data_IF_099507724752
#
_entry.id   IF_099507724752
#
_cell.length_a   1.000
_cell.length_b   1.000
_cell.length_c   1.000
_cell.angle_alpha   90.00
_cell.angle_beta   90.00
_cell.angle_gamma   90.00
#
_symmetry.space_group_name_H-M   'P 1'
#
loop_
_entity.id
_entity.type
_entity.pdbx_description
1 polymer ?
#
# COMPACT_ATOMS: atom_id res chain seq x y z
N UNK A 1 9.16 -14.80 -6.03
CA UNK A 1 10.03 -13.90 -6.58
C UNK A 1 10.88 -14.88 -7.12
N UNK A 2 11.47 -14.51 -8.85
CA UNK A 2 12.65 -15.41 -8.86
C UNK A 2 13.60 -15.59 -8.59
N UNK A 3 13.93 -14.26 -7.57
CA UNK A 3 15.33 -14.35 -7.43
C UNK A 3 14.99 -13.57 -5.52
N UNK A 4 15.96 -14.31 -4.75
CA UNK A 4 15.80 -13.75 -2.89
C UNK A 4 17.10 -13.27 -2.47
N UNK A 5 17.51 -12.70 -1.85
CA UNK A 5 18.68 -12.65 -0.86
C UNK A 5 18.65 -13.57 0.35
N UNK A 6 19.54 -14.28 0.53
CA UNK A 6 19.63 -15.20 1.26
C UNK A 6 20.52 -14.71 2.36
N UNK A 7 20.00 -14.58 3.87
CA UNK A 7 20.51 -14.22 4.59
C UNK A 7 21.98 -15.26 5.71
N UNK A 8 23.12 -15.20 5.51
CA UNK A 8 23.75 -17.01 6.26
C UNK A 8 23.43 -16.20 7.39
N UNK A 9 23.30 -17.77 7.96
CA UNK A 9 23.29 -18.06 9.45
C UNK A 9 24.45 -18.07 10.30
N UNK A 10 25.58 -18.85 9.27
CA UNK A 10 26.56 -19.17 10.32
C UNK A 10 27.46 -18.29 9.70
N UNK A 11 27.51 -17.22 9.00
CA UNK A 11 28.22 -15.87 9.22
C UNK A 11 27.45 -14.77 9.00
N UNK A 12 26.97 -14.38 10.01
CA UNK A 12 26.33 -13.38 10.65
C UNK A 12 26.53 -11.73 9.64
N UNK A 13 27.08 -11.94 8.87
CA UNK A 13 28.05 -11.11 7.81
C UNK A 13 27.60 -11.15 6.63
N UNK A 14 27.50 -12.42 5.67
CA UNK A 14 27.31 -12.78 4.42
C UNK A 14 25.78 -12.33 3.91
N UNK A 15 25.72 -12.08 2.78
CA UNK A 15 24.17 -12.09 1.82
C UNK A 15 24.45 -12.41 0.71
N UNK A 16 23.68 -13.59 0.42
CA UNK A 16 23.97 -13.84 -0.81
C UNK A 16 22.31 -13.88 -1.80
N UNK A 17 22.74 -13.32 -3.03
CA UNK A 17 21.50 -13.84 -4.38
C UNK A 17 21.40 -14.63 -4.46
N UNK A 18 20.45 -15.35 -4.63
CA UNK A 18 19.98 -17.04 -4.91
C UNK A 18 18.73 -16.95 -6.19
N UNK A 19 18.94 -17.82 -7.45
CA UNK A 19 18.01 -18.12 -8.32
C UNK A 19 16.79 -19.38 -7.60
N UNK A 20 15.53 -19.07 -7.18
CA UNK A 20 14.77 -19.78 -6.78
C UNK A 20 14.37 -21.20 -7.51
N UNK A 21 14.74 -20.75 -9.11
CA UNK A 21 14.84 -21.97 -9.46
C UNK A 21 15.58 -23.00 -9.32
N UNK A 22 16.97 -22.33 -9.16
CA UNK A 22 18.61 -23.48 -8.95
C UNK A 22 18.00 -23.60 -7.15
N UNK A 23 17.82 -23.01 -6.48
CA UNK A 23 18.01 -23.28 -4.72
C UNK A 23 16.60 -22.75 -4.68
N UNK A 24 15.76 -23.83 -4.33
CA UNK A 24 14.60 -23.68 -3.83
C UNK A 24 14.20 -23.10 -2.21
N UNK A 25 13.70 -22.20 -2.02
CA UNK A 25 13.79 -21.44 -0.22
C UNK A 25 13.39 -22.73 0.45
N UNK A 26 13.83 -22.85 1.52
CA UNK A 26 13.18 -23.38 2.17
C UNK A 26 12.09 -22.87 3.41
N UNK A 27 12.04 -21.35 3.39
CA UNK A 27 11.21 -20.71 4.49
C UNK A 27 10.52 -19.50 3.74
N UNK A 28 9.65 -19.11 4.51
CA UNK A 28 9.37 -17.60 3.93
C UNK A 28 10.35 -16.42 4.00
N UNK A 29 10.20 -15.83 3.07
CA UNK A 29 10.50 -14.32 2.83
C UNK A 29 10.15 -12.82 3.41
N UNK A 30 10.89 -11.77 3.41
CA UNK A 30 10.69 -10.69 4.21
C UNK A 30 10.90 -9.75 2.82
N UNK A 31 9.89 -8.54 2.48
CA UNK A 31 10.10 -7.63 1.84
C UNK A 31 10.27 -6.50 2.38
N UNK A 32 11.56 -5.35 1.10
CA UNK A 32 11.49 -4.29 1.70
C UNK A 32 11.18 -3.07 0.62
N UNK A 33 10.26 -2.45 1.81
CA UNK A 33 9.81 -0.88 0.96
C UNK A 33 10.56 0.35 1.30
N UNK A 34 11.33 0.71 0.33
CA UNK A 34 11.98 1.83 0.70
C UNK A 34 12.49 2.59 0.06
N UNK A 35 12.85 4.24 0.05
CA UNK A 35 13.20 5.31 -1.31
C UNK A 35 14.49 5.25 -1.41
N UNK A 36 15.15 5.01 -2.54
CA UNK A 36 16.32 4.87 -2.80
C UNK A 36 17.19 6.76 -2.58
N UNK A 37 16.20 7.20 -2.80
CA UNK A 37 17.03 8.82 -3.08
C UNK A 37 18.05 9.04 -3.98
N UNK A 38 19.16 9.91 -3.17
CA UNK A 38 20.30 10.00 -4.21
C UNK A 38 21.35 9.30 -4.08
N UNK A 39 21.23 8.01 -3.25
CA UNK A 39 22.07 7.25 -2.28
C UNK A 39 22.44 6.40 -3.06
N UNK A 40 24.12 6.04 -3.63
CA UNK A 40 24.39 5.09 -4.26
C UNK A 40 24.76 4.15 -4.20
N UNK A 41 24.64 3.09 -3.97
CA UNK A 41 24.42 1.75 -3.25
C UNK A 41 25.10 0.64 -4.17
N UNK A 42 25.33 -0.65 -3.83
CA UNK A 42 25.34 -1.53 -5.11
C UNK A 42 23.58 -2.11 -5.42
N UNK A 43 23.70 -2.47 -6.71
CA UNK A 43 22.72 -3.10 -7.52
C UNK A 43 22.74 -4.21 -7.85
N UNK A 44 22.09 -4.76 -7.93
CA UNK A 44 21.65 -5.88 -9.28
C UNK A 44 22.08 -5.39 -10.72
N UNK A 45 23.10 -6.10 -11.00
CA UNK A 45 23.72 -5.32 -12.69
C UNK A 45 23.85 -6.40 -13.36
N UNK A 46 24.92 -6.58 -14.85
CA UNK A 46 25.03 -7.86 -14.84
C UNK A 46 26.38 -7.89 -14.52
N UNK A 47 26.98 -6.59 -14.30
CA UNK A 47 28.48 -6.81 -13.23
C UNK A 47 29.04 -7.20 -12.21
N UNK A 48 27.63 -7.26 -11.31
CA UNK A 48 27.35 -7.43 -10.03
C UNK A 48 26.97 -8.24 -9.63
N UNK A 49 26.56 -8.83 -10.44
CA UNK A 49 25.58 -10.85 -10.46
C UNK A 49 26.25 -11.72 -9.94
N UNK A 50 27.49 -11.95 -10.50
CA UNK A 50 28.72 -12.98 -10.02
C UNK A 50 29.37 -12.41 -8.48
N UNK A 51 29.20 -11.45 -8.28
CA UNK A 51 29.79 -10.94 -6.42
C UNK A 51 28.91 -11.02 -5.71
N UNK A 52 27.18 -10.84 -5.95
CA UNK A 52 26.05 -11.07 -5.29
C UNK A 52 25.76 -12.42 -5.18
N UNK A 53 25.62 -13.47 -6.40
CA UNK A 53 25.83 -14.72 -6.19
C UNK A 53 27.07 -15.35 -5.54
N UNK A 54 28.53 -15.04 -5.44
CA UNK A 54 28.98 -15.52 -4.44
C UNK A 54 29.04 -15.51 -3.37
N UNK A 55 28.40 -13.99 -2.92
CA UNK A 55 28.17 -13.29 -1.27
C UNK A 55 28.87 -12.19 -1.34
N UNK A 56 28.20 -11.18 -0.52
CA UNK A 56 28.72 -9.48 -0.33
C UNK A 56 29.02 -9.63 1.55
N UNK A 57 29.42 -8.91 1.94
CA UNK A 57 29.49 -8.41 3.22
C UNK A 57 27.98 -7.45 3.79
N UNK A 58 27.12 -7.48 4.54
CA UNK A 58 26.28 -6.72 4.56
C UNK A 58 26.42 -5.36 5.14
N UNK A 59 28.31 -5.20 5.51
CA UNK A 59 28.89 -3.62 6.29
C UNK A 59 28.47 -2.65 4.62
N UNK A 60 28.70 -3.05 3.67
CA UNK A 60 29.21 -2.29 2.65
C UNK A 60 27.41 -2.27 2.04
N UNK A 61 26.27 -2.32 2.39
CA UNK A 61 25.34 -2.10 2.03
C UNK A 61 24.69 -0.63 3.02
N UNK A 62 23.73 0.02 2.26
CA UNK A 62 22.92 0.62 2.99
C UNK A 62 22.74 0.91 4.35
N UNK A 63 22.25 1.87 5.21
CA UNK A 63 22.18 1.49 6.59
C UNK A 63 20.89 1.02 6.79
N UNK A 64 19.84 1.54 5.60
CA UNK A 64 18.39 1.07 5.80
C UNK A 64 18.47 -0.95 5.06
N UNK A 65 18.86 -1.22 4.95
CA UNK A 65 19.42 -3.12 4.24
C UNK A 65 19.62 -3.43 5.07
N UNK A 66 20.76 -2.84 5.84
CA UNK A 66 21.59 -3.23 7.31
C UNK A 66 20.69 -3.80 8.36
N UNK A 67 19.49 -3.21 8.51
CA UNK A 67 18.83 -2.77 10.05
C UNK A 67 17.67 -3.55 8.88
N UNK A 68 17.26 -3.55 7.49
CA UNK A 68 16.18 -5.08 7.03
C UNK A 68 16.93 -5.98 7.55
N UNK A 69 17.70 -6.77 7.04
CA UNK A 69 18.78 -7.84 7.75
C UNK A 69 18.73 -8.39 8.80
N UNK A 70 18.68 -6.98 10.19
CA UNK A 70 18.60 -7.44 11.33
C UNK A 70 17.29 -7.50 11.88
N UNK A 71 16.18 -6.94 11.39
CA UNK A 71 15.18 -7.12 11.67
C UNK A 71 14.46 -8.63 11.35
N UNK A 72 14.92 -8.96 9.80
CA UNK A 72 14.45 -10.28 9.48
C UNK A 72 15.76 -11.53 10.30
N UNK A 73 16.90 -11.16 10.71
CA UNK A 73 17.29 -12.19 11.94
C UNK A 73 16.55 -12.11 13.20
N UNK A 74 15.96 -11.12 13.62
CA UNK A 74 14.86 -10.85 14.95
C UNK A 74 14.01 -11.75 14.55
N UNK A 75 13.16 -11.95 13.54
CA UNK A 75 11.85 -12.66 12.66
C UNK A 75 12.42 -14.27 12.92
N UNK A 76 13.56 -14.17 12.67
CA UNK A 76 13.74 -15.53 12.49
C UNK A 76 13.38 -16.19 10.48
N UNK A 77 13.77 -14.85 9.79
CA UNK A 77 13.47 -14.74 8.42
C UNK A 77 14.80 -14.72 8.05
N UNK A 78 15.21 -15.33 6.72
CA UNK A 78 16.53 -15.93 6.15
C UNK A 78 16.43 -15.60 4.84
N UNK A 79 15.31 -15.31 4.57
CA UNK A 79 15.24 -14.77 2.89
C UNK A 79 14.77 -13.08 2.96
N UNK A 80 15.32 -12.10 2.18
CA UNK A 80 14.75 -11.00 2.11
C UNK A 80 14.86 -10.74 0.85
N UNK A 81 13.81 -9.70 0.14
CA UNK A 81 13.62 -8.72 -1.35
C UNK A 81 13.41 -7.88 -1.12
N UNK A 82 14.31 -7.40 -1.63
CA UNK A 82 14.72 -5.98 -2.08
C UNK A 82 14.64 -5.51 -3.38
N UNK A 83 14.19 -4.45 -4.12
CA UNK A 83 13.99 -4.44 -5.33
C UNK A 83 15.34 -4.32 -6.60
N UNK A 84 16.17 -3.34 -6.03
CA UNK A 84 17.29 -2.96 -6.39
C UNK A 84 18.78 -4.06 -6.19
N UNK A 85 18.29 -4.96 -5.56
CA UNK A 85 19.26 -6.23 -5.05
C UNK A 85 18.72 -7.59 -6.05
N UNK A 86 17.64 -7.58 -6.47
CA UNK A 86 16.73 -9.19 -6.66
C UNK A 86 16.23 -8.26 -8.38
N UNK A 87 16.06 -7.45 -8.78
CA UNK A 87 15.50 -6.97 -10.21
C UNK A 87 17.06 -6.41 -10.95
N UNK A 88 17.49 -6.74 -11.92
CA UNK A 88 18.66 -6.12 -12.68
C UNK A 88 18.41 -5.07 -13.12
N UNK A 89 18.98 -4.09 -12.69
CA UNK A 89 18.98 -2.26 -12.97
C UNK A 89 19.35 -1.99 -14.39
N UNK A 90 20.01 -3.10 -15.49
CA UNK A 90 20.16 -2.64 -16.16
C UNK A 90 20.41 -3.09 -17.27
N UNK A 91 18.87 -4.17 -17.19
CA UNK A 91 17.89 -4.82 -18.52
C UNK A 91 16.69 -4.78 -17.78
N UNK A 92 16.12 -3.95 -19.16
CA UNK A 92 14.96 -3.60 -19.60
C UNK A 92 13.70 -4.96 -19.34
N UNK A 93 14.79 -6.07 -20.07
CA UNK A 93 13.60 -7.05 -20.05
C UNK A 93 13.75 -7.83 -18.73
N UNK A 94 14.71 -7.92 -18.15
CA UNK A 94 14.25 -8.28 -16.50
C UNK A 94 13.67 -7.72 -15.92
N UNK A 95 13.61 -6.37 -15.85
CA UNK A 95 13.15 -5.20 -15.38
C UNK A 95 11.32 -5.67 -15.74
N UNK A 96 10.95 -5.70 -16.70
CA UNK A 96 9.62 -6.13 -17.61
C UNK A 96 8.78 -7.22 -16.72
N UNK A 97 9.51 -7.91 -16.85
CA UNK A 97 9.47 -9.76 -16.34
C UNK A 97 9.21 -9.22 -14.93
N UNK A 98 10.33 -8.81 -14.16
CA UNK A 98 10.10 -9.18 -12.38
C UNK A 98 8.81 -7.67 -11.95
N UNK A 99 8.77 -6.54 -12.47
CA UNK A 99 7.61 -5.44 -12.09
C UNK A 99 6.44 -6.28 -12.79
N UNK A 100 6.04 -6.85 -13.78
CA UNK A 100 4.90 -7.91 -13.83
C UNK A 100 4.69 -8.72 -12.85
N UNK A 101 5.53 -9.22 -12.15
CA UNK A 101 6.01 -10.47 -10.77
C UNK A 101 5.35 -9.33 -9.29
N UNK A 102 5.97 -8.12 -9.18
CA UNK A 102 5.91 -7.59 -8.38
C UNK A 102 4.86 -7.84 -7.46
N UNK A 103 3.71 -7.37 -7.87
CA UNK A 103 2.26 -7.62 -7.36
C UNK A 103 2.18 -9.04 -6.42
N UNK A 104 2.75 -9.96 -6.83
CA UNK A 104 2.40 -11.27 -6.29
C UNK A 104 3.88 -11.31 -5.56
N UNK A 105 4.90 -10.83 -6.02
CA UNK A 105 6.36 -11.02 -4.39
C UNK A 105 5.36 -9.89 -3.14
N UNK A 106 4.66 -8.83 -3.38
CA UNK A 106 4.04 -8.88 -2.20
C UNK A 106 3.34 -8.98 -1.40
N UNK A 107 2.59 -9.39 -2.79
CA UNK A 107 1.30 -10.44 -1.68
C UNK A 107 2.00 -11.54 -1.14
N UNK A 108 2.29 -12.53 -1.56
CA UNK A 108 3.12 -13.73 -0.90
C UNK A 108 4.29 -13.30 -0.35
N UNK A 109 5.00 -12.47 0.50
CA UNK A 109 5.68 -11.96 1.29
C UNK A 109 5.17 -12.34 2.80
N UNK A 110 5.97 -12.94 4.06
CA UNK A 110 5.39 -13.18 5.12
C UNK A 110 5.23 -11.50 5.65
N UNK A 111 5.90 -10.84 5.85
CA UNK A 111 5.97 -9.53 5.80
C UNK A 111 6.54 -8.45 5.26
N UNK A 112 5.96 -6.94 5.29
CA UNK A 112 6.74 -6.13 4.53
C UNK A 112 7.50 -4.95 5.49
N UNK A 113 8.76 -5.00 5.40
CA UNK A 113 9.57 -3.80 6.13
C UNK A 113 9.59 -2.75 5.31
N UNK A 114 8.74 -1.28 6.34
CA UNK A 114 9.04 -0.25 5.72
C UNK A 114 9.19 0.68 6.08
N UNK A 115 10.11 1.24 5.09
CA UNK A 115 11.11 2.20 6.04
C UNK A 115 10.58 3.85 5.64
N UNK A 116 9.55 3.58 6.53
CA UNK A 116 8.29 4.36 6.69
C UNK A 116 8.75 6.29 6.89
N UNK A 117 9.63 6.29 7.87
CA UNK A 117 10.42 7.39 8.39
C UNK A 117 11.64 7.92 7.82
N UNK A 118 12.04 7.02 7.20
CA UNK A 118 14.02 7.09 6.24
C UNK A 118 13.21 7.70 4.92
N UNK A 119 13.94 9.35 4.72
CA UNK A 119 14.07 9.95 3.60
C UNK A 119 15.18 9.18 2.48
N UNK A 120 15.88 8.15 2.89
CA UNK A 120 16.56 7.38 1.85
C UNK A 120 17.32 6.31 2.27
N UNK A 121 17.82 5.38 1.41
CA UNK A 121 18.28 4.04 1.90
C UNK A 121 19.23 4.52 2.50
N UNK A 122 19.80 5.69 3.31
CA UNK A 122 21.03 5.52 4.10
C UNK A 122 20.65 6.10 5.84
N UNK A 123 19.53 6.45 5.76
CA UNK A 123 19.13 6.74 7.00
C UNK A 123 18.72 5.70 8.13
N UNK A 124 18.29 4.53 7.58
CA UNK A 124 18.45 3.13 8.41
C UNK A 124 17.01 3.02 9.00
N UNK A 125 16.55 2.13 9.38
CA UNK A 125 14.76 1.97 10.03
C UNK A 125 14.86 2.35 11.50
N UNK A 126 15.97 2.10 12.36
CA UNK A 126 16.27 2.38 13.95
C UNK A 126 16.43 3.87 13.81
N UNK A 127 15.42 4.83 13.18
CA UNK A 127 16.20 6.43 13.43
C UNK A 127 16.00 7.09 14.78
N UNK A 128 16.91 7.53 15.19
CA UNK A 128 16.95 8.34 16.98
C UNK A 128 15.81 9.51 16.86
N UNK A 129 14.55 8.84 17.45
CA UNK A 129 13.87 9.69 17.74
C UNK A 129 14.53 10.48 18.85
N UNK A 130 14.85 11.48 19.30
CA UNK A 130 14.76 11.94 20.33
C UNK A 130 13.21 13.01 21.34
N UNK A 131 12.55 12.39 19.83
CA UNK A 131 10.68 12.85 20.48
C UNK A 131 10.52 11.86 21.46
N UNK A 132 9.91 11.78 22.73
CA UNK A 132 9.78 10.94 23.44
C UNK A 132 8.51 9.77 22.65
N UNK A 133 8.18 8.87 22.88
CA UNK A 133 7.29 8.15 22.31
C UNK A 133 6.33 8.50 23.02
N UNK A 134 5.67 8.80 21.85
CA UNK A 134 4.34 9.59 22.53
C UNK A 134 3.11 8.26 22.95
N UNK A 135 2.81 8.33 24.05
CA UNK A 135 2.12 7.62 25.13
C UNK A 135 1.32 8.41 25.14
N UNK A 136 0.00 7.74 25.32
CA UNK A 136 -1.15 8.50 25.24
C UNK A 136 -1.33 9.32 27.08
N UNK A 137 -1.52 10.42 26.86
CA UNK A 137 -2.13 11.17 28.44
C UNK A 137 -3.25 10.76 29.02
N UNK A 138 -2.48 10.21 30.40
CA UNK A 138 -3.82 9.42 31.22
C UNK A 138 -4.08 10.56 31.61
N UNK A 139 -5.12 10.51 31.87
CA UNK A 139 -6.04 11.24 32.56
C UNK A 139 -7.23 11.19 33.33
N UNK A 140 -7.32 11.02 34.49
CA UNK A 140 -8.08 10.81 35.47
C UNK A 140 -9.05 12.23 35.70
N UNK A 141 -10.79 11.51 35.16
CA UNK A 141 -11.64 12.40 35.09
C UNK A 141 -12.74 11.91 36.16
N UNK A 142 -13.64 12.38 36.72
CA UNK A 142 -14.72 12.50 37.51
C UNK A 142 -15.37 11.59 36.96
N UNK A 143 -16.16 10.42 37.14
CA UNK A 143 -17.44 9.94 36.61
C UNK A 143 -18.60 10.94 36.65
N UNK A 144 -19.25 10.53 35.54
CA UNK A 144 -20.34 11.15 35.32
C UNK A 144 -21.71 10.86 36.80
N UNK A 145 -22.13 11.65 37.46
CA UNK A 145 -22.89 11.00 38.62
C UNK A 145 -22.73 10.78 39.66
N UNK A 146 -21.04 10.67 39.62
CA UNK A 146 -20.57 10.18 40.96
C UNK A 146 -19.12 11.28 41.33
N UNK A 147 -19.02 12.05 42.06
CA UNK A 147 -18.46 13.04 42.21
C UNK A 147 -16.79 12.20 43.03
N UNK A 148 -16.99 11.13 43.32
CA UNK A 148 -16.25 10.26 44.60
C UNK A 148 -15.62 9.45 42.89
N UNK A 149 -16.13 9.16 42.60
CA UNK A 149 -15.82 8.32 41.16
C UNK A 149 -14.77 9.06 40.03
N UNK A 150 -14.16 8.31 39.60
CA UNK A 150 -12.52 8.32 39.06
C UNK A 150 -12.82 7.26 37.68
N UNK A 151 -12.76 8.05 36.59
CA UNK A 151 -12.26 7.43 35.32
C UNK A 151 -10.93 7.36 34.86
N UNK A 152 -10.47 6.42 34.38
CA UNK A 152 -8.87 6.72 33.75
C UNK A 152 -9.17 6.24 31.90
N UNK A 153 -9.13 7.91 31.53
CA UNK A 153 -9.39 8.10 30.30
C UNK A 153 -8.13 8.36 29.74
N UNK A 154 -7.94 7.84 28.40
CA UNK A 154 -6.05 8.14 27.62
C UNK A 154 -6.53 9.20 26.36
N UNK A 155 -6.15 10.58 26.76
CA UNK A 155 -5.78 11.75 25.46
C UNK A 155 -4.97 10.51 24.35
N UNK A 156 -6.05 10.63 23.10
CA UNK A 156 -5.48 10.09 21.85
C UNK A 156 -5.18 11.41 20.65
N UNK A 157 -4.23 11.20 20.08
CA UNK A 157 -4.27 11.85 18.81
C UNK A 157 -4.91 10.84 17.13
N UNK A 158 -6.11 11.48 17.57
CA UNK A 158 -7.11 10.98 16.53
C UNK A 158 -6.30 10.49 14.67
N UNK A 159 -5.36 11.56 14.79
CA UNK A 159 -4.67 11.46 13.39
C UNK A 159 -3.54 10.89 13.33
N UNK A 160 -2.71 10.74 14.53
CA UNK A 160 -1.62 9.91 14.41
C UNK A 160 -1.29 9.08 13.42
N UNK A 161 -2.02 7.65 12.90
CA UNK A 161 -2.03 6.76 11.67
C UNK A 161 -1.63 7.84 10.48
N UNK A 162 -2.68 8.52 10.29
CA UNK A 162 -2.58 9.56 9.02
C UNK A 162 -1.79 10.30 8.92
N UNK A 163 -0.49 10.55 10.17
CA UNK A 163 0.23 11.47 10.45
C UNK A 163 1.79 10.73 10.08
N UNK A 164 2.08 9.62 10.83
CA UNK A 164 2.85 8.75 10.72
C UNK A 164 2.85 8.06 9.63
N UNK A 165 1.67 7.86 8.82
CA UNK A 165 1.72 6.87 7.63
C UNK A 165 1.45 6.83 6.57
N UNK A 166 0.43 7.28 6.27
CA UNK A 166 -0.72 7.57 4.73
C UNK A 166 -0.16 8.97 4.56
N UNK A 167 0.66 10.32 5.36
CA UNK A 167 1.03 11.25 4.81
C UNK A 167 2.97 10.47 4.50
N UNK A 168 2.90 9.74 5.06
CA UNK A 168 4.61 9.46 5.02
C UNK A 168 5.15 9.57 3.50
N UNK A 169 6.34 10.26 3.67
CA UNK A 169 7.18 10.25 2.02
C UNK A 169 7.19 8.78 1.57
N UNK A 170 7.69 8.04 1.56
CA UNK A 170 7.29 6.37 1.46
C UNK A 170 6.41 6.12 0.48
N UNK A 171 4.98 6.37 1.89
CA UNK A 171 3.47 5.90 1.42
C UNK A 171 3.05 6.78 -0.03
N UNK A 172 3.62 7.82 0.01
CA UNK A 172 3.27 8.74 -1.21
C UNK A 172 3.50 8.06 -2.63
N UNK A 173 4.90 7.24 -2.44
CA UNK A 173 5.38 6.19 -3.75
C UNK A 173 5.00 5.01 -3.90
N UNK A 174 5.09 4.62 -2.65
CA UNK A 174 4.95 2.69 -2.47
C UNK A 174 3.65 2.24 -1.50
N UNK A 175 2.66 3.03 -2.18
CA UNK A 175 1.23 2.74 -1.65
C UNK A 175 0.98 1.01 -1.92
N UNK A 176 1.32 0.68 -3.17
CA UNK A 176 1.16 -0.30 -4.01
C UNK A 176 1.49 -1.43 -3.20
N UNK A 177 2.93 -1.45 -2.92
CA UNK A 177 3.41 -2.19 -1.80
C UNK A 177 2.78 -2.60 -0.66
N UNK A 178 2.62 -1.24 0.30
CA UNK A 178 1.61 -1.09 1.33
C UNK A 178 0.19 -1.97 1.09
N UNK A 179 0.00 -2.14 0.02
CA UNK A 179 -1.64 -2.63 -0.13
C UNK A 179 -1.56 -4.37 -0.34
N UNK A 180 -0.88 -4.40 -1.38
CA UNK A 180 -0.45 -6.14 -1.51
C UNK A 180 0.37 -6.73 -0.64
N UNK A 181 0.94 -6.06 0.16
CA UNK A 181 1.51 -7.24 1.55
C UNK A 181 0.51 -7.62 2.35
N UNK A 182 0.69 -8.66 2.64
CA UNK A 182 -0.40 -9.15 4.05
C UNK A 182 0.05 -8.80 5.47
N UNK A 183 1.01 -8.49 5.42
CA UNK A 183 1.28 -7.48 6.95
C UNK A 183 2.74 -6.85 6.37
N UNK A 184 2.57 -5.63 7.07
CA UNK A 184 3.58 -4.40 7.31
C UNK A 184 4.05 -4.01 8.41
N UNK A 185 5.50 -3.84 8.49
CA UNK A 185 6.19 -3.46 9.63
C UNK A 185 6.53 -2.18 9.26
N UNK A 186 6.12 -0.79 9.97
CA UNK A 186 6.64 0.43 9.69
C UNK A 186 7.26 0.86 10.76
N UNK A 187 8.55 1.17 10.35
CA UNK A 187 9.71 2.08 10.77
C UNK A 187 9.35 2.99 10.45
N UNK A 188 9.00 3.95 11.62
CA UNK A 188 8.67 5.92 11.80
C UNK A 188 10.14 6.54 11.98
N UNK A 189 9.49 7.80 12.58
CA UNK A 189 10.63 8.14 13.20
C UNK A 189 11.05 8.07 14.81
N UNK A 190 9.58 7.92 14.98
CA UNK A 190 9.62 7.71 16.60
C UNK A 190 8.88 6.36 17.24
N UNK A 191 7.89 5.52 16.60
CA UNK A 191 7.75 4.36 17.38
C UNK A 191 7.72 3.37 15.88
N UNK A 192 7.30 2.32 16.68
CA UNK A 192 6.76 0.78 15.29
C UNK A 192 5.45 0.99 15.09
N UNK A 193 4.93 0.81 13.73
CA UNK A 193 3.65 0.52 13.72
C UNK A 193 3.10 -0.64 12.66
N UNK A 194 2.23 -1.36 13.58
CA UNK A 194 2.12 -2.49 12.63
C UNK A 194 0.36 -2.84 11.87
N UNK A 195 0.64 -2.97 10.44
CA UNK A 195 -0.88 -2.95 9.86
C UNK A 195 -1.00 -4.62 9.13
N UNK A 196 -2.14 -4.78 9.08
CA UNK A 196 -2.57 -6.57 8.69
C UNK A 196 -4.07 -6.32 7.86
N UNK A 197 -4.51 -7.34 7.39
CA UNK A 197 -5.32 -8.03 7.23
C UNK A 197 -6.55 -7.39 8.71
N UNK A 198 -6.48 -7.83 9.74
CA UNK A 198 -7.54 -7.90 11.02
C UNK A 198 -6.90 -6.60 11.86
N UNK A 199 -5.73 -6.25 11.91
CA UNK A 199 -5.44 -4.94 13.33
C UNK A 199 -4.27 -3.74 13.00
N UNK A 200 -4.39 -3.15 13.72
CA UNK A 200 -3.93 -1.71 13.32
C UNK A 200 -3.08 -1.55 14.91
N UNK A 201 -1.84 -1.63 15.05
CA UNK A 201 -1.28 -1.57 16.41
C UNK A 201 0.05 -0.81 15.94
N UNK A 202 0.75 -0.31 17.59
CA UNK A 202 1.85 0.47 17.54
C UNK A 202 1.82 0.26 19.16
N UNK A 203 3.50 0.85 19.30
CA UNK A 203 3.93 0.52 20.59
C UNK A 203 3.40 1.06 21.45
N UNK A 204 2.56 2.42 21.43
CA UNK A 204 1.69 3.04 22.24
C UNK A 204 0.34 1.57 22.68
N UNK A 205 0.13 1.24 21.24
CA UNK A 205 -1.22 0.50 21.02
C UNK A 205 -1.42 -1.02 20.60
N UNK A 206 -0.22 -1.81 21.79
CA UNK A 206 0.05 -3.41 20.70
C UNK A 206 -0.76 -4.25 20.49
N UNK A 207 -1.99 -4.25 20.83
CA UNK A 207 -3.13 -4.75 20.85
C UNK A 207 -4.00 -4.64 19.70
N UNK A 208 -4.83 -3.19 19.60
CA UNK A 208 -5.28 -2.48 18.68
C UNK A 208 -5.33 -0.68 18.69
N UNK A 209 -4.87 -0.09 18.05
CA UNK A 209 -5.37 1.19 17.32
C UNK A 209 -6.37 1.48 17.81
N UNK A 210 -6.95 2.72 18.48
CA UNK A 210 -8.45 2.88 18.68
C UNK A 210 -8.52 4.08 16.94
N UNK A 211 -8.97 4.58 16.08
CA UNK A 211 -9.62 5.27 15.30
C UNK A 211 -10.55 6.18 15.52
N UNK A 212 -11.05 6.49 16.28
CA UNK A 212 -12.13 7.28 16.16
C UNK A 212 -12.94 8.10 15.15
N UNK A 213 -13.62 7.45 14.21
CA UNK A 213 -13.89 8.11 12.87
C UNK A 213 -13.47 7.75 11.94
N UNK A 214 -14.09 6.96 11.34
CA UNK A 214 -14.41 6.23 9.72
C UNK A 214 -13.20 7.29 8.56
N UNK A 215 -11.91 6.52 8.29
CA UNK A 215 -11.70 6.19 7.21
C UNK A 215 -11.73 4.29 6.98
N UNK A 216 -11.47 3.67 6.49
CA UNK A 216 -11.05 2.37 6.17
C UNK A 216 -9.82 2.01 6.40
N UNK A 217 -9.42 1.15 7.45
CA UNK A 217 -7.80 0.49 7.43
C UNK A 217 -7.92 0.11 5.64
N UNK A 218 -6.37 1.07 5.31
CA UNK A 218 -5.88 1.38 4.09
C UNK A 218 -5.95 -0.46 3.76
N UNK A 219 -5.61 -1.14 4.63
CA UNK A 219 -6.02 -3.28 4.33
C UNK A 219 -7.56 -3.57 3.81
N UNK A 220 -8.37 -2.95 4.32
CA UNK A 220 -9.53 -3.00 4.40
C UNK A 220 -10.43 -2.13 3.46
N UNK A 221 -9.64 -1.54 2.06
CA UNK A 221 -10.01 -1.04 1.21
C UNK A 221 -10.48 -2.21 0.17
N UNK A 222 -10.07 -3.61 0.33
CA UNK A 222 -10.96 -4.71 0.27
C UNK A 222 -11.87 -5.51 1.10
N UNK A 223 -12.79 -5.49 1.11
CA UNK A 223 -13.55 -6.49 2.07
C UNK A 223 -13.16 -7.97 2.05
N UNK A 224 -13.23 -8.66 3.69
CA UNK A 224 -13.06 -10.00 3.45
C UNK A 224 -13.48 -10.87 3.35
N UNK A 225 -14.98 -11.03 3.04
CA UNK A 225 -15.62 -11.85 2.28
C UNK A 225 -15.95 -12.32 1.08
N UNK A 226 -15.56 -13.40 0.77
CA UNK A 226 -16.18 -13.77 -0.65
C UNK A 226 -17.57 -13.62 -1.06
N UNK A 227 -18.22 -13.79 -0.48
CA UNK A 227 -19.71 -14.35 -0.24
C UNK A 227 -19.98 -13.03 0.28
N UNK A 228 -20.33 -11.99 0.25
CA UNK A 228 -21.41 -11.18 0.13
C UNK A 228 -22.14 -11.32 -1.44
N UNK A 229 -22.77 -12.22 -1.31
CA UNK A 229 -24.12 -12.54 -2.70
C UNK A 229 -24.83 -11.16 -2.46
N UNK A 230 -24.48 -10.59 -1.29
CA UNK A 230 -25.50 -8.84 -1.18
C UNK A 230 -24.71 -7.99 -1.79
N UNK A 231 -23.40 -8.21 -2.71
CA UNK A 231 -23.02 -7.22 -3.46
C UNK A 231 -23.37 -7.24 -5.12
N UNK A 232 -24.79 -8.03 -5.41
CA UNK A 232 -25.86 -8.22 -6.02
C UNK A 232 -27.12 -7.90 -5.57
N UNK A 233 -27.19 -8.24 -4.40
CA UNK A 233 -28.87 -8.21 -3.71
C UNK A 233 -28.98 -7.60 -2.59
N UNK A 234 -28.22 -6.69 -2.22
CA UNK A 234 -28.18 -5.72 -1.52
C UNK A 234 -29.58 -4.56 -1.86
N UNK A 235 -30.33 -4.23 -1.08
CA UNK A 235 -31.26 -3.37 -1.72
C UNK A 235 -30.75 -1.87 -2.37
N UNK A 236 -31.02 -1.12 -3.19
CA UNK A 236 -30.40 -0.25 -3.62
C UNK A 236 -30.65 0.98 -2.75
N UNK A 237 -31.13 0.53 -1.19
CA UNK A 237 -31.70 1.30 -0.39
C UNK A 237 -31.05 0.93 0.95
N UNK A 238 -29.54 0.73 1.35
CA UNK A 238 -29.43 1.78 2.26
C UNK A 238 -28.38 2.44 2.65
N UNK A 239 -28.92 3.67 2.13
CA UNK A 239 -28.28 5.46 2.95
C UNK A 239 -28.67 4.28 4.49
N UNK A 240 -27.70 4.42 5.00
CA UNK A 240 -27.44 4.68 6.45
C UNK A 240 -28.21 5.94 6.69
N UNK A 241 -29.32 6.28 7.47
CA UNK A 241 -29.41 7.59 8.00
C UNK A 241 -28.88 8.63 8.35
N UNK A 242 -27.26 8.50 7.98
CA UNK A 242 -26.48 9.43 8.89
C UNK A 242 -25.92 9.57 7.28
N UNK A 243 -25.93 9.39 6.31
CA UNK A 243 -25.06 10.00 5.77
C UNK A 243 -23.94 8.86 5.32
N UNK A 244 -23.39 7.95 6.06
CA UNK A 244 -22.00 7.66 6.02
C UNK A 244 -22.47 6.47 5.01
N UNK A 245 -21.43 6.50 3.49
CA UNK A 245 -21.11 5.57 2.58
C UNK A 245 -20.80 4.53 2.69
N UNK A 246 -21.20 3.53 2.90
CA UNK A 246 -20.60 2.20 3.16
C UNK A 246 -19.56 2.31 2.38
N UNK A 247 -18.54 1.67 3.00
CA UNK A 247 -16.89 1.75 2.33
C UNK A 247 -17.26 0.16 1.26
N UNK A 248 -18.35 0.07 1.62
CA UNK A 248 -18.75 -2.02 0.92
C UNK A 248 -18.94 -1.87 -0.84
N UNK A 249 -19.01 -1.05 -1.15
CA UNK A 249 -19.26 -1.34 -2.69
C UNK A 249 -18.20 -1.44 -3.46
N UNK A 250 -18.00 -2.18 -4.84
CA UNK A 250 -16.95 -2.26 -5.41
C UNK A 250 -16.28 -1.09 -6.31
N UNK A 251 -17.39 -0.47 -6.31
CA UNK A 251 -16.92 1.20 -7.33
C UNK A 251 -16.12 2.12 -5.80
N UNK A 252 -16.51 2.17 -4.83
CA UNK A 252 -16.05 2.61 -3.59
C UNK A 252 -14.74 2.44 -3.32
N UNK A 253 -14.21 1.00 -3.18
CA UNK A 253 -12.91 0.44 -3.42
C UNK A 253 -12.18 0.31 -4.06
N UNK A 254 -12.92 1.06 -5.96
CA UNK A 254 -12.04 1.89 -6.96
C UNK A 254 -12.09 2.88 -7.23
N UNK A 255 -12.50 3.75 -6.39
CA UNK A 255 -12.66 5.17 -6.40
C UNK A 255 -11.45 5.31 -5.37
N UNK A 256 -11.49 4.92 -4.23
CA UNK A 256 -10.32 5.11 -3.27
C UNK A 256 -8.96 4.68 -3.53
N UNK A 257 -8.97 3.30 -4.10
CA UNK A 257 -7.47 3.08 -4.90
C UNK A 257 -7.04 4.24 -6.18
N UNK A 258 -8.42 4.44 -6.92
CA UNK A 258 -7.69 5.87 -7.78
C UNK A 258 -7.17 6.85 -7.11
N UNK A 259 -7.68 7.44 -6.03
CA UNK A 259 -7.58 8.43 -5.24
C UNK A 259 -6.57 8.57 -4.57
N UNK A 260 -5.97 7.44 -4.38
CA UNK A 260 -4.42 6.65 -3.51
C UNK A 260 -3.71 7.06 -4.86
N UNK A 261 -3.81 6.06 -6.06
CA UNK A 261 -2.96 6.29 -7.04
C UNK A 261 -2.72 7.56 -7.49
N UNK A 262 -3.74 8.76 -7.82
CA UNK A 262 -3.79 10.42 -8.02
C UNK A 262 -2.66 10.69 -7.41
N UNK A 263 -2.89 10.44 -6.09
CA UNK A 263 -2.39 11.35 -4.56
C UNK A 263 -0.50 10.62 -4.67
N UNK A 264 -0.41 9.62 -5.38
CA UNK A 264 0.93 9.09 -5.41
C UNK A 264 2.11 9.85 -5.90
N UNK A 265 3.07 10.16 -5.98
CA UNK A 265 3.91 10.86 -6.09
C UNK A 265 5.10 10.26 -7.21
N UNK A 266 4.36 9.49 -8.05
CA UNK A 266 5.55 8.12 -8.44
C UNK A 266 6.00 9.29 -9.80
N UNK A 267 7.27 9.32 -9.80
CA UNK A 267 7.88 10.41 -10.53
C UNK A 267 8.05 9.75 -12.05
N UNK A 268 8.36 8.23 -12.41
CA UNK A 268 8.39 7.70 -13.59
C UNK A 268 7.15 7.19 -13.84
N UNK A 269 7.15 7.95 -15.47
CA UNK A 269 5.33 7.42 -16.04
C UNK A 269 5.50 5.76 -16.15
N UNK A 270 6.36 4.80 -16.41
CA UNK A 270 6.10 3.61 -16.24
C UNK A 270 6.03 2.70 -15.12
N UNK A 271 6.32 3.21 -14.23
CA UNK A 271 6.11 2.56 -12.72
C UNK A 271 4.99 2.56 -12.69
N UNK A 272 4.17 3.68 -12.96
CA UNK A 272 2.39 4.41 -12.99
C UNK A 272 1.64 2.85 -13.34
N UNK A 273 1.95 2.81 -14.57
CA UNK A 273 0.65 1.41 -15.21
C UNK A 273 1.16 0.07 -14.93
N UNK A 274 2.57 0.12 -14.20
CA UNK A 274 2.80 -1.50 -13.77
C UNK A 274 2.50 -2.14 -12.37
N UNK A 275 2.40 -0.71 -11.54
CA UNK A 275 1.94 -0.69 -10.17
C UNK A 275 0.50 -1.03 -9.91
N UNK A 276 -0.24 -0.29 -10.96
CA UNK A 276 -1.71 -0.23 -10.87
C UNK A 276 -2.25 -1.62 -11.22
N UNK A 277 -1.51 -2.24 -12.28
CA UNK A 277 -1.32 -3.45 -12.98
C UNK A 277 -1.65 -4.67 -11.97
N UNK A 278 -1.17 -4.56 -10.92
CA UNK A 278 -0.90 -5.42 -10.62
C UNK A 278 -2.23 -5.86 -9.18
N UNK A 279 -2.59 -4.18 -9.19
CA UNK A 279 -4.41 -4.18 -8.04
C UNK A 279 -5.10 -4.35 -8.90
N UNK A 280 -5.51 -4.28 -10.19
CA UNK A 280 -6.54 -4.63 -10.90
C UNK A 280 -6.07 -6.15 -11.25
N UNK A 281 -5.52 -6.75 -11.25
CA UNK A 281 -5.71 -8.62 -11.41
C UNK A 281 -5.82 -8.76 -10.51
N UNK A 282 -5.47 -8.26 -9.13
CA UNK A 282 -5.95 -8.85 -7.59
C UNK A 282 -7.51 -8.66 -7.45
N UNK A 283 -8.09 -7.46 -8.22
CA UNK A 283 -9.56 -7.15 -8.06
C UNK A 283 -10.13 -7.91 -8.96
N UNK A 284 -10.10 -8.19 -10.49
CA UNK A 284 -10.83 -9.23 -11.47
C UNK A 284 -10.81 -10.72 -10.98
N UNK A 285 -10.02 -11.06 -10.07
CA UNK A 285 -9.97 -12.17 -8.94
C UNK A 285 -11.00 -12.19 -7.97
N UNK A 286 -11.52 -10.97 -7.07
CA UNK A 286 -11.99 -10.54 -5.93
C UNK A 286 -13.22 -10.07 -6.95
N UNK A 287 -13.24 -9.53 -7.73
CA UNK A 287 -14.82 -8.61 -8.29
C UNK A 287 -15.99 -9.97 -8.86
N UNK A 288 -14.61 -11.22 -9.25
CA UNK A 288 -15.27 -11.88 -10.99
C UNK A 288 -15.86 -10.59 -12.06
N UNK A 289 -14.94 -10.04 -12.19
CA UNK A 289 -15.65 -8.89 -12.98
C UNK A 289 -13.92 -8.92 -13.99
N UNK A 290 -14.02 -8.27 -15.20
CA UNK A 290 -13.16 -8.13 -16.22
C UNK A 290 -12.77 -6.25 -16.19
N UNK A 291 -11.50 -5.87 -16.12
CA UNK A 291 -11.04 -4.93 -16.59
C UNK A 291 -10.13 -4.56 -17.85
N UNK A 292 -11.59 -3.63 -18.58
CA UNK A 292 -11.29 -3.18 -19.95
C UNK A 292 -11.11 -1.16 -19.69
N UNK A 293 -9.57 -1.27 -20.27
CA UNK A 293 -9.22 0.37 -21.13
C UNK A 293 -10.17 1.42 -19.50
N UNK A 294 -9.85 1.10 -18.37
CA UNK A 294 -10.15 1.88 -17.25
C UNK A 294 -11.00 1.39 -16.25
N UNK A 295 -12.50 0.54 -17.00
CA UNK A 295 -13.84 0.27 -16.26
C UNK A 295 -13.91 -1.08 -15.81
N UNK A 296 -14.38 -1.63 -15.03
CA UNK A 296 -15.09 -2.50 -14.95
C UNK A 296 -16.01 -3.26 -15.63
N UNK A 297 -16.08 -4.57 -15.94
CA UNK A 297 -17.32 -4.50 -17.15
C UNK A 297 -18.82 -4.95 -16.73
N UNK A 298 -18.59 -4.98 -15.49
CA UNK A 298 -20.12 -5.35 -14.69
C UNK A 298 -20.63 -4.28 -14.28
N UNK A 299 -20.68 -3.10 -14.47
CA UNK A 299 -21.07 -1.72 -14.21
C UNK A 299 -20.68 -1.03 -15.41
N UNK A 300 -20.51 -1.30 -16.42
CA UNK A 300 -20.12 0.24 -17.46
C UNK A 300 -21.05 1.10 -17.24
N UNK A 301 -22.45 0.98 -16.94
CA UNK A 301 -22.86 2.41 -17.62
C UNK A 301 -23.01 3.26 -16.10
N UNK A 302 -22.21 2.79 -14.88
CA UNK A 302 -22.30 3.49 -13.91
C UNK A 302 -20.75 4.16 -14.17
N UNK A 303 -19.82 3.66 -14.42
CA UNK A 303 -18.89 3.45 -14.86
C UNK A 303 -18.48 4.94 -15.73
N UNK A 304 -19.28 4.62 -16.59
CA UNK A 304 -19.37 6.08 -18.04
C UNK A 304 -20.12 7.04 -17.74
N UNK A 305 -20.64 7.31 -16.27
CA UNK A 305 -20.81 8.98 -15.39
C UNK A 305 -19.44 9.10 -15.13
N UNK A 306 -18.52 8.92 -15.01
CA UNK A 306 -17.27 9.59 -14.51
C UNK A 306 -17.61 11.39 -15.08
N UNK A 307 -16.54 12.06 -14.10
CA UNK A 307 -16.93 13.65 -14.33
C UNK A 307 -15.45 13.69 -13.74
N UNK A 308 -15.24 15.12 -14.12
CA UNK A 308 -13.57 15.69 -13.69
C UNK A 308 -14.16 16.76 -12.52
N UNK A 309 -12.83 16.71 -11.44
CA UNK A 309 -13.02 17.01 -10.37
C UNK A 309 -11.84 17.87 -10.11
N UNK A 310 -11.69 18.88 -9.91
CA UNK A 310 -10.57 19.65 -10.52
C UNK A 310 -10.69 21.72 -11.24
N UNK A 311 -10.03 22.20 -11.55
CA UNK A 311 -9.73 23.40 -12.26
C UNK A 311 -10.14 23.23 -13.59
N UNK A 312 -10.11 24.13 -14.77
CA UNK A 312 -10.62 23.72 -16.25
C UNK A 312 -9.62 23.71 -16.53
N UNK A 313 -8.09 23.80 -15.98
CA UNK A 313 -6.62 23.56 -16.68
C UNK A 313 -6.29 22.33 -16.63
N UNK A 314 -7.12 21.52 -15.74
CA UNK A 314 -7.19 20.04 -16.08
C UNK A 314 -7.46 18.79 -17.21
N UNK A 315 -8.01 19.81 -18.36
CA UNK A 315 -8.48 19.32 -19.42
C UNK A 315 -7.19 19.31 -20.72
N UNK A 316 -6.53 19.88 -20.51
CA UNK A 316 -5.63 20.33 -21.75
C UNK A 316 -4.19 19.06 -21.67
N UNK A 317 -4.02 18.30 -20.80
CA UNK A 317 -3.22 17.73 -20.47
C UNK A 317 -3.60 16.42 -21.48
N UNK A 318 -3.67 15.64 -22.89
CA UNK A 318 -3.42 14.63 -23.37
C UNK A 318 -2.29 13.64 -22.72
N UNK A 319 -2.61 12.85 -22.01
CA UNK A 319 -1.66 11.60 -21.79
C UNK A 319 -0.98 11.07 -22.85
N UNK A 320 0.06 10.45 -22.75
CA UNK A 320 0.88 10.38 -24.27
C UNK A 320 0.45 8.82 -24.30
N UNK A 321 -0.35 8.28 -24.26
CA UNK A 321 -0.96 7.29 -24.77
C UNK A 321 -2.38 6.97 -25.09
N UNK A 322 -3.01 6.72 -25.94
CA UNK A 322 -4.57 7.34 -26.76
C UNK A 322 -5.48 5.69 -25.64
N UNK A 323 -6.02 6.27 -25.12
CA UNK A 323 -6.86 5.74 -24.25
C UNK A 323 -8.47 6.15 -24.94
N UNK A 324 -9.33 5.27 -25.22
CA UNK A 324 -10.61 5.08 -25.98
C UNK A 324 -11.32 6.16 -25.33
N UNK A 325 -11.85 7.45 -25.81
CA UNK A 325 -12.64 8.75 -25.80
C UNK A 325 -13.56 8.75 -24.42
N UNK A 326 -14.16 7.22 -24.52
CA UNK A 326 -15.02 7.04 -23.30
C UNK A 326 -14.50 6.72 -21.82
N UNK A 327 -13.38 5.93 -22.17
CA UNK A 327 -12.03 5.98 -20.88
C UNK A 327 -11.93 6.53 -20.21
N UNK A 328 -12.16 6.80 -19.00
CA UNK A 328 -11.34 7.67 -17.98
C UNK A 328 -9.63 7.86 -18.01
N UNK A 329 -9.26 6.95 -18.55
CA UNK A 329 -7.51 6.96 -19.16
C UNK A 329 -7.33 7.55 -19.83
N UNK A 330 -8.58 8.51 -20.47
CA UNK A 330 -8.39 9.42 -21.85
C UNK A 330 -8.06 10.64 -21.30
N UNK A 331 -8.10 11.12 -20.17
CA UNK A 331 -7.73 12.34 -19.58
C UNK A 331 -6.37 12.18 -18.30
N UNK A 332 -5.72 12.68 -17.91
CA UNK A 332 -4.62 12.80 -17.12
C UNK A 332 -5.44 13.25 -15.15
N UNK A 333 -6.81 13.37 -15.34
CA UNK A 333 -7.63 13.50 -14.30
C UNK A 333 -9.25 13.65 -14.18
N UNK A 334 -9.49 12.29 -13.69
CA UNK A 334 -10.91 11.98 -13.20
C UNK A 334 -11.56 11.36 -12.14
N UNK A 335 -12.56 11.66 -11.59
CA UNK A 335 -13.26 11.22 -10.86
C UNK A 335 -14.53 10.25 -11.02
N UNK A 336 -14.93 9.10 -10.44
CA UNK A 336 -15.76 8.55 -10.71
C UNK A 336 -17.27 9.20 -9.53
N UNK A 337 -18.20 9.34 -10.60
CA UNK A 337 -19.75 9.91 -9.51
C UNK A 337 -20.03 8.98 -8.28
N UNK A 338 -20.31 9.63 -7.33
CA UNK A 338 -20.72 9.02 -5.70
C UNK A 338 -22.40 8.28 -6.18
N UNK A 339 -22.46 6.79 -6.28
CA UNK A 339 -23.76 5.79 -6.65
C UNK A 339 -24.84 6.77 -6.60
N UNK A 340 -25.24 7.36 -5.42
CA UNK A 340 -25.81 8.40 -5.17
C UNK A 340 -25.81 9.69 -6.15
N UNK A 341 -25.38 10.37 -7.12
CA UNK A 341 -24.99 11.55 -8.12
C UNK A 341 -25.98 10.51 -9.24
N UNK A 342 -25.42 9.30 -9.63
CA UNK A 342 -26.00 8.88 -10.63
C UNK A 342 -27.32 8.50 -10.15
N UNK A 343 -27.62 7.71 -8.99
CA UNK A 343 -28.63 7.15 -8.95
C UNK A 343 -30.00 8.83 -8.97
N UNK A 344 -29.38 9.71 -8.31
CA UNK A 344 -30.28 10.64 -8.49
C UNK A 344 -30.17 11.60 -10.05
N UNK A 345 -29.22 11.12 -11.22
CA UNK A 345 -29.19 11.63 -12.17
C UNK A 345 -30.20 10.62 -12.84
N UNK A 346 -30.16 9.44 -12.71
CA UNK A 346 -31.14 8.64 -13.44
C UNK A 346 -32.46 8.59 -13.26
N UNK A 347 -32.76 8.83 -12.00
CA UNK A 347 -33.90 9.40 -10.96
C UNK A 347 -34.52 10.95 -11.96
N UNK A 348 -34.05 11.90 -11.59
CA UNK A 348 -33.72 12.87 -12.27
C UNK A 348 -34.41 12.96 -13.76
N UNK A 349 -33.33 12.11 -14.28
CA UNK A 349 -33.68 11.52 -16.09
C UNK A 349 -35.26 11.21 -16.15
N UNK A 350 -35.16 10.17 -15.44
CA UNK A 350 -36.56 8.99 -15.38
C UNK A 350 -38.29 10.10 -15.45
N UNK A 351 -37.55 11.16 -14.15
CA UNK A 351 -38.75 11.99 -14.11
C UNK A 351 -39.36 13.25 -15.19
N UNK A 352 -38.06 13.20 -16.25
CA UNK A 352 -37.73 14.20 -17.22
C UNK A 352 -38.57 13.65 -18.43
N UNK A 353 -38.28 12.54 -18.37
CA UNK A 353 -38.95 11.65 -19.46
C UNK A 353 -40.73 10.52 -19.42
N UNK A 354 -40.72 11.14 -17.84
CA UNK A 354 -42.17 11.02 -17.92
C UNK A 354 -43.19 12.09 -18.07
#
# INVERSE_FOLDING_TARGET
PTRLLQIQEQDSSGLRLIETTESTPKGPYLTLSHRWGKAQFKELTAKTLDDLKAGISVAILPKTFQDAISVARRLQVWYLWIDSLCIMQDSSEDWNREASQMSLVYQHGYCNIAATGALDSTAGLFLDGSAPLQTPCRVELPMWGDPQGREVSYVLDPDLWRNRIDNAPLITRAWVERFLAKRVLHFTKDQLFWECRERMACEAFPVQMFSPGSTTQFKNIIPRNRTSRNYFEGEYLSISKHGRHSIDSRECVWANILRCYKAANLTNSEDKGVALSGIIKVLEVRFSDQYTAGLWTGNLPFQLAWFLQGPKSSRDTKPPYCAPSWSCKSLAAFSFSSLSFVIYLLTYLRAIYK
#
